data_IF_133908297299
#
_entry.id   IF_133908297299
#
_cell.length_a   1.000
_cell.length_b   1.000
_cell.length_c   1.000
_cell.angle_alpha   90.00
_cell.angle_beta   90.00
_cell.angle_gamma   90.00
#
_symmetry.space_group_name_H-M   'P 1'
#
loop_
_entity.id
_entity.type
_entity.pdbx_description
1 polymer ?
#
# COMPACT_ATOMS: atom_id res chain seq x y z
N UNK A 1 45.38 42.27 -9.08
CA UNK A 1 43.81 41.56 -8.80
C UNK A 1 43.84 40.39 -8.18
N UNK A 2 43.50 40.47 -6.77
CA UNK A 2 43.58 39.70 -5.62
C UNK A 2 42.79 38.66 -6.11
N UNK A 3 42.85 37.49 -5.79
CA UNK A 3 41.46 36.00 -5.56
C UNK A 3 40.16 36.62 -4.57
N UNK A 4 39.07 36.74 -4.96
CA UNK A 4 38.06 35.98 -3.37
C UNK A 4 36.99 34.96 -3.98
N UNK A 5 37.47 33.67 -3.53
CA UNK A 5 36.30 32.41 -3.56
C UNK A 5 35.15 32.98 -2.71
N UNK A 6 33.82 32.49 -3.60
CA UNK A 6 32.79 32.99 -2.69
C UNK A 6 32.04 31.09 -3.25
N UNK A 7 32.19 30.19 -3.13
CA UNK A 7 31.45 29.66 -1.98
C UNK A 7 30.07 28.89 -2.78
N UNK A 8 29.84 27.41 -2.65
CA UNK A 8 28.99 27.08 -3.35
C UNK A 8 27.20 27.77 -2.54
N UNK A 9 26.33 27.93 -3.40
CA UNK A 9 25.09 27.06 -3.80
C UNK A 9 24.41 25.94 -4.42
N UNK A 10 24.91 25.03 -3.89
CA UNK A 10 23.73 23.66 -3.64
C UNK A 10 23.60 24.53 -2.69
N UNK A 11 21.87 25.44 -3.27
CA UNK A 11 20.86 24.79 -2.38
C UNK A 11 20.29 23.58 -2.82
N UNK A 12 20.65 22.47 -2.10
CA UNK A 12 19.87 21.52 -1.56
C UNK A 12 18.44 22.08 -1.07
N UNK A 13 17.64 22.31 -1.63
CA UNK A 13 16.06 22.50 -1.53
C UNK A 13 15.58 21.19 -0.80
N UNK A 14 16.53 20.72 -0.15
CA UNK A 14 15.57 19.62 0.63
C UNK A 14 14.90 20.47 2.00
N UNK A 15 14.07 20.87 1.31
CA UNK A 15 12.66 21.16 1.98
C UNK A 15 11.96 20.37 2.54
N UNK A 16 12.53 19.92 3.64
CA UNK A 16 11.81 18.91 4.74
C UNK A 16 10.35 18.47 3.60
N UNK A 17 10.85 17.63 2.88
CA UNK A 17 9.34 16.60 2.28
C UNK A 17 9.11 15.80 3.81
N UNK A 18 8.03 16.18 4.38
CA UNK A 18 8.36 16.07 6.00
C UNK A 18 8.09 14.93 6.14
N UNK A 19 8.59 14.03 6.88
CA UNK A 19 8.66 12.80 7.38
C UNK A 19 7.19 11.92 7.39
N UNK A 20 6.36 12.00 5.91
CA UNK A 20 5.27 11.65 6.11
C UNK A 20 5.13 10.33 6.37
N UNK A 21 4.44 9.98 8.29
CA UNK A 21 4.21 8.38 8.58
C UNK A 21 3.35 8.02 7.64
N UNK A 22 4.11 7.16 7.36
CA UNK A 22 2.75 6.29 6.44
C UNK A 22 2.98 4.86 7.00
N UNK A 23 1.05 4.54 7.27
CA UNK A 23 0.75 3.24 7.70
C UNK A 23 0.55 2.20 6.72
N UNK A 24 0.29 1.11 6.46
CA UNK A 24 -0.08 0.17 5.78
C UNK A 24 -1.42 -0.10 6.07
N UNK A 25 -2.16 -0.02 5.15
CA UNK A 25 -3.54 -1.10 5.20
C UNK A 25 -3.73 -1.88 4.27
N UNK A 26 -4.85 -2.88 4.53
CA UNK A 26 -5.27 -3.94 3.59
C UNK A 26 -6.67 -3.62 3.60
N UNK A 27 -7.19 -3.94 2.19
CA UNK A 27 -8.92 -4.23 1.69
C UNK A 27 -8.60 -5.78 0.71
N UNK A 28 -10.26 -5.98 0.88
CA UNK A 28 -10.25 -7.04 0.02
C UNK A 28 -10.74 -6.40 -1.42
N UNK A 29 -9.96 -6.94 -2.30
CA UNK A 29 -10.46 -6.52 -3.84
C UNK A 29 -10.60 -8.08 -4.62
N UNK A 30 -11.12 -7.84 -5.31
CA UNK A 30 -11.65 -8.72 -6.58
C UNK A 30 -11.05 -8.77 -7.58
N UNK A 31 -10.63 -9.50 -8.86
CA UNK A 31 -10.76 -9.69 -10.60
C UNK A 31 -11.59 -8.92 -11.08
N UNK A 32 -10.91 -7.68 -11.82
CA UNK A 32 -11.94 -6.77 -12.64
C UNK A 32 -12.66 -7.00 -13.98
N UNK A 33 -12.24 -8.37 -14.50
CA UNK A 33 -12.36 -8.75 -15.92
C UNK A 33 -11.34 -8.80 -17.07
N UNK A 34 -10.25 -8.24 -16.46
CA UNK A 34 -9.34 -7.97 -17.16
C UNK A 34 -7.71 -8.95 -16.65
N UNK A 35 -7.07 -9.43 -17.09
CA UNK A 35 -5.58 -10.03 -16.81
C UNK A 35 -4.71 -9.49 -16.07
N UNK A 36 -4.34 -9.46 -14.60
CA UNK A 36 -3.58 -8.38 -13.80
C UNK A 36 -4.79 -7.12 -13.22
N UNK A 37 -6.06 -6.98 -13.44
CA UNK A 37 -6.64 -5.87 -13.36
C UNK A 37 -7.85 -6.15 -11.93
N UNK A 38 -7.65 -5.59 -10.73
CA UNK A 38 -8.13 -5.70 -9.61
C UNK A 38 -9.46 -4.75 -9.05
N UNK A 39 -10.28 -5.01 -8.97
CA UNK A 39 -11.35 -3.55 -8.21
C UNK A 39 -11.52 -3.88 -6.87
N UNK A 40 -11.86 -2.60 -6.04
CA UNK A 40 -12.14 -2.82 -4.69
C UNK A 40 -13.99 -3.73 -4.79
N UNK A 41 -13.87 -4.58 -3.49
CA UNK A 41 -15.03 -5.57 -3.41
C UNK A 41 -15.81 -4.22 -2.71
N UNK A 42 -17.12 -4.02 -3.16
CA UNK A 42 -18.54 -3.51 -2.91
C UNK A 42 -18.41 -3.82 -1.39
N UNK A 43 -18.97 -2.78 -0.63
CA UNK A 43 -19.06 -3.13 0.85
C UNK A 43 -18.15 -2.96 2.07
N UNK A 44 -16.55 -2.95 1.12
CA UNK A 44 -15.60 -3.44 1.72
C UNK A 44 -15.38 -2.41 2.29
N UNK A 45 -14.62 -2.09 3.60
CA UNK A 45 -13.28 -0.59 3.86
C UNK A 45 -11.97 -1.80 3.58
N UNK A 46 -10.93 -0.75 3.57
CA UNK A 46 -9.52 -0.79 4.25
C UNK A 46 -9.46 -0.53 5.75
N UNK A 47 -8.52 -1.13 6.35
CA UNK A 47 -7.73 -1.51 7.36
C UNK A 47 -6.43 -1.41 7.53
N UNK A 48 -6.18 -0.56 8.56
CA UNK A 48 -4.59 -0.52 9.25
C UNK A 48 -4.13 -1.62 9.63
N UNK A 49 -3.19 -2.20 9.29
CA UNK A 49 -2.46 -3.71 9.33
C UNK A 49 -0.97 -3.07 10.49
N UNK A 50 -0.50 -2.26 9.59
CA UNK A 50 0.50 -2.19 9.87
C UNK A 50 0.78 -0.19 10.57
N UNK A 51 1.82 0.10 11.37
CA UNK A 51 2.29 1.56 11.69
C UNK A 51 3.40 1.80 11.25
N UNK A 52 4.04 0.96 11.05
CA UNK A 52 5.86 1.14 10.92
C UNK A 52 6.64 0.60 9.96
N UNK A 53 5.55 -0.82 9.32
CA UNK A 53 6.00 -1.46 8.14
C UNK A 53 5.50 -0.80 7.05
N UNK A 54 6.37 -1.33 6.18
CA UNK A 54 5.72 -1.24 4.40
C UNK A 54 5.19 -2.35 3.82
N UNK A 55 4.97 -2.45 2.44
CA UNK A 55 4.24 -3.17 1.99
C UNK A 55 5.56 -4.85 1.90
N UNK A 56 6.64 -4.18 1.32
CA UNK A 56 8.20 -5.44 1.59
C UNK A 56 7.98 -6.18 2.66
N UNK A 57 8.21 -5.49 3.94
CA UNK A 57 8.61 -6.21 4.98
C UNK A 57 7.47 -7.15 5.59
N UNK A 58 5.35 -6.72 5.01
CA UNK A 58 4.40 -7.48 5.21
C UNK A 58 4.43 -8.66 4.65
N UNK A 59 5.05 -8.48 3.24
CA UNK A 59 5.10 -9.76 2.45
C UNK A 59 5.87 -10.96 2.60
N UNK A 60 7.02 -10.97 3.25
CA UNK A 60 7.71 -11.19 4.09
C UNK A 60 7.88 -12.57 4.76
N UNK A 61 6.34 -12.12 5.51
CA UNK A 61 5.98 -12.39 6.66
C UNK A 61 4.54 -13.25 6.39
N UNK A 62 3.86 -12.88 5.34
CA UNK A 62 2.34 -13.27 4.92
C UNK A 62 2.69 -15.16 5.20
N UNK A 63 1.84 -15.81 5.54
CA UNK A 63 1.64 -17.14 5.31
C UNK A 63 2.12 -17.80 4.21
N UNK A 64 2.23 -18.86 3.96
CA UNK A 64 2.66 -19.78 2.73
C UNK A 64 1.43 -19.94 1.76
N UNK A 65 0.41 -19.78 2.30
CA UNK A 65 -1.19 -19.80 1.54
C UNK A 65 -1.40 -18.28 0.34
N UNK A 66 -0.48 -17.41 0.62
CA UNK A 66 -1.14 -16.04 0.05
C UNK A 66 0.79 -15.93 -0.81
N UNK A 67 0.15 -15.54 -1.69
CA UNK A 67 1.47 -15.23 -2.78
C UNK A 67 1.13 -13.74 -3.47
N UNK A 68 2.16 -13.20 -3.52
CA UNK A 68 1.96 -11.94 -4.93
C UNK A 68 1.40 -11.95 -6.07
N UNK A 69 0.44 -11.42 -6.17
CA UNK A 69 0.15 -11.73 -8.27
C UNK A 69 0.67 -10.29 -8.72
N UNK A 70 1.40 -11.33 -9.74
CA UNK A 70 2.66 -10.30 -10.69
C UNK A 70 1.83 -9.52 -11.48
N UNK A 71 2.25 -8.23 -11.42
CA UNK A 71 1.67 -7.46 -12.70
C UNK A 71 0.29 -6.88 -12.17
N UNK A 72 0.04 -7.01 -11.00
CA UNK A 72 -1.27 -6.48 -10.38
C UNK A 72 -1.54 -5.20 -10.34
N UNK A 73 -2.64 -4.62 -11.06
CA UNK A 73 -2.87 -2.97 -10.59
C UNK A 73 -4.54 -3.08 -10.63
N UNK A 74 -4.89 -2.27 -9.72
CA UNK A 74 -6.25 -2.04 -9.55
C UNK A 74 -6.70 -0.72 -9.78
N UNK A 75 -8.21 -0.83 -10.54
CA UNK A 75 -9.17 0.36 -11.16
C UNK A 75 -9.02 1.94 -9.79
N UNK A 76 -9.72 2.77 -10.35
CA UNK A 76 -9.73 3.79 -9.61
C UNK A 76 -8.51 4.32 -8.86
N UNK A 77 -7.08 3.71 -9.19
CA UNK A 77 -5.40 3.57 -8.79
C UNK A 77 -4.72 3.97 -9.85
N UNK A 78 -4.46 2.78 -10.68
CA UNK A 78 -4.04 2.57 -11.96
C UNK A 78 -4.43 3.08 -13.17
N UNK A 79 -5.64 3.49 -13.19
CA UNK A 79 -6.34 4.05 -14.12
C UNK A 79 -7.04 5.67 -14.17
N UNK A 80 -6.83 5.87 -13.43
CA UNK A 80 -7.34 7.32 -12.70
C UNK A 80 -6.45 8.87 -12.71
N UNK A 81 -6.22 9.51 -13.89
CA UNK A 81 -5.20 10.04 -14.54
C UNK A 81 -5.23 11.62 -13.37
N UNK A 82 -6.00 12.12 -12.91
CA UNK A 82 -5.78 12.66 -11.59
C UNK A 82 -5.00 12.25 -10.46
N UNK A 83 -5.37 10.61 -10.20
CA UNK A 83 -4.58 10.13 -9.41
C UNK A 83 -2.82 9.96 -9.60
N UNK A 84 -2.78 8.78 -10.25
CA UNK A 84 -1.38 8.63 -10.67
C UNK A 84 -0.38 10.03 -11.64
N UNK A 85 -1.24 11.42 -11.70
CA UNK A 85 -0.41 12.19 -11.54
C UNK A 85 -0.41 13.53 -10.69
N UNK A 86 -1.35 12.83 -9.47
CA UNK A 86 -0.70 14.28 -8.51
C UNK A 86 -0.41 13.80 -7.17
N UNK A 87 -0.33 11.79 -7.38
CA UNK A 87 -0.07 11.16 -5.87
C UNK A 87 1.22 10.59 -6.34
N UNK A 88 2.15 11.37 -5.24
CA UNK A 88 3.58 10.96 -5.14
C UNK A 88 4.15 9.59 -5.14
N UNK A 89 3.38 8.31 -4.47
CA UNK A 89 3.77 6.89 -4.76
C UNK A 89 3.58 6.43 -6.25
N UNK A 90 3.32 7.10 -7.25
CA UNK A 90 2.93 6.49 -8.69
C UNK A 90 3.93 7.68 -9.63
N UNK A 91 4.49 8.87 -8.94
CA UNK A 91 5.86 9.24 -9.54
C UNK A 91 6.75 8.81 -10.29
N UNK A 92 6.99 7.66 -9.82
CA UNK A 92 7.87 6.57 -10.24
C UNK A 92 7.40 5.86 -10.81
N UNK A 93 6.14 5.22 -11.45
CA UNK A 93 5.55 4.15 -11.73
C UNK A 93 5.55 3.27 -10.44
N UNK A 94 5.28 1.87 -10.67
CA UNK A 94 4.67 0.68 -9.60
C UNK A 94 6.11 0.48 -8.86
N UNK A 95 5.74 1.05 -7.13
CA UNK A 95 7.05 0.61 -6.23
C UNK A 95 6.15 -0.21 -5.67
N UNK A 96 6.85 -1.18 -5.33
CA UNK A 96 6.27 -2.95 -4.48
C UNK A 96 6.28 -2.63 -3.14
N UNK A 97 6.98 -1.12 -2.65
CA UNK A 97 6.76 -1.21 -1.36
C UNK A 97 5.54 -0.82 -0.56
N UNK A 98 5.20 0.29 -2.02
CA UNK A 98 4.28 1.17 -1.63
C UNK A 98 2.49 0.36 -1.84
N UNK A 99 2.81 -0.29 -2.89
CA UNK A 99 1.43 -1.06 -3.06
C UNK A 99 1.82 -2.60 -3.66
N UNK A 100 0.78 -3.47 -3.17
CA UNK A 100 0.66 -5.03 -3.83
C UNK A 100 -0.34 -6.03 -3.86
N UNK A 101 -1.20 -6.31 -5.09
CA UNK A 101 -2.14 -7.52 -4.80
C UNK A 101 -1.81 -8.74 -4.28
N UNK A 102 -2.06 -9.67 -3.46
CA UNK A 102 -2.06 -11.09 -3.02
C UNK A 102 -2.86 -11.46 -3.10
N UNK A 103 -2.65 -12.72 -3.27
CA UNK A 103 -3.98 -14.33 -3.56
C UNK A 103 -3.37 -15.24 -2.53
N UNK A 104 -5.10 -15.86 -2.14
CA UNK A 104 -5.01 -16.82 -1.21
C UNK A 104 -4.72 -17.79 -2.21
N UNK A 105 -4.27 -19.07 -1.72
CA UNK A 105 -4.06 -20.21 -2.57
C UNK A 105 -5.47 -21.06 -2.95
N UNK A 106 -6.63 -20.90 -2.33
CA UNK A 106 -7.53 -20.83 -2.60
C UNK A 106 -8.12 -20.44 -3.53
N UNK A 107 -8.08 -19.48 -4.27
CA UNK A 107 -7.90 -19.22 -5.53
C UNK A 107 -9.10 -17.95 -5.77
N UNK A 108 -9.50 -17.82 -4.43
CA UNK A 108 -11.05 -16.67 -3.93
C UNK A 108 -11.10 -15.38 -3.63
N UNK A 109 -9.67 -15.70 -2.58
CA UNK A 109 -9.63 -14.29 -2.15
C UNK A 109 -8.20 -13.75 -1.93
N UNK A 110 -8.94 -12.24 -2.45
CA UNK A 110 -7.29 -11.39 -2.95
C UNK A 110 -7.46 -10.31 -1.95
N UNK A 111 -6.09 -9.23 -1.79
CA UNK A 111 -5.99 -8.41 -0.47
C UNK A 111 -5.03 -7.59 -1.42
N UNK A 112 -5.60 -5.89 -1.68
CA UNK A 112 -4.73 -4.75 -1.84
C UNK A 112 -3.82 -4.62 -0.56
N UNK A 113 -2.29 -4.54 -0.39
CA UNK A 113 -1.79 -4.18 0.53
C UNK A 113 -1.20 -2.57 0.11
N UNK A 114 -1.43 -1.56 0.40
CA UNK A 114 -1.06 -0.06 0.21
C UNK A 114 -1.11 0.62 0.86
N UNK A 115 0.16 1.45 1.23
CA UNK A 115 0.93 2.52 2.22
C UNK A 115 -0.30 3.39 1.92
N UNK A 116 -0.71 3.89 3.01
CA UNK A 116 -1.45 5.03 3.54
C UNK A 116 -0.57 6.10 4.37
N UNK A 117 -1.32 7.61 3.91
CA UNK A 117 -0.72 8.50 5.17
C UNK A 117 -1.32 8.73 6.03
N UNK A 118 -0.47 8.72 7.08
CA UNK A 118 -1.04 9.22 8.63
C UNK A 118 -2.37 9.79 8.97
N UNK A 119 -2.63 10.31 7.91
CA UNK A 119 -4.37 11.53 8.67
C UNK A 119 -5.33 10.55 7.93
N UNK A 120 -5.20 9.77 6.43
CA UNK A 120 -5.97 8.62 6.32
C UNK A 120 -5.88 7.60 7.37
N UNK A 121 -5.21 7.30 7.86
CA UNK A 121 -4.84 5.70 8.58
C UNK A 121 -5.54 6.41 10.32
N UNK A 122 -5.54 7.33 10.71
CA UNK A 122 -6.16 7.66 12.07
C UNK A 122 -7.58 7.76 11.91
N UNK A 123 -8.34 7.90 10.07
CA UNK A 123 -9.99 7.69 10.40
C UNK A 123 -10.18 6.42 9.82
N UNK A 124 -9.23 5.60 9.85
CA UNK A 124 -9.55 3.78 9.45
C UNK A 124 -9.37 2.95 11.07
N UNK A 125 -10.37 2.17 10.56
CA UNK A 125 -10.23 0.73 11.85
C UNK A 125 -8.70 -0.21 11.54
N UNK A 126 -8.88 -0.70 12.59
CA UNK A 126 -7.19 -1.10 12.98
C UNK A 126 -7.37 -2.52 13.10
N UNK A 127 -6.61 -3.49 12.29
CA UNK A 127 -6.46 -4.82 12.38
C UNK A 127 -5.24 -4.98 12.30
N UNK A 128 -4.23 -4.88 13.26
CA UNK A 128 -2.94 -5.30 13.08
C UNK A 128 -2.64 -7.07 12.63
N UNK A 129 -1.72 -6.99 11.71
CA UNK A 129 -1.41 -8.13 11.31
C UNK A 129 -0.20 -8.92 12.32
N UNK A 130 -0.19 -9.36 13.25
CA UNK A 130 0.24 -9.79 13.92
C UNK A 130 1.01 -11.22 14.09
N UNK A 131 2.31 -11.75 14.85
CA UNK A 131 2.76 -13.16 14.52
C UNK A 131 1.59 -14.32 15.36
N UNK A 132 1.58 -15.21 14.42
CA UNK A 132 0.81 -15.58 15.42
C UNK A 132 -1.01 -15.80 14.86
N UNK A 133 -1.25 -14.75 14.10
CA UNK A 133 -2.66 -14.09 13.72
C UNK A 133 -2.61 -15.06 12.11
N UNK A 134 -4.09 -15.23 11.92
CA UNK A 134 -4.17 -15.32 10.25
C UNK A 134 -4.59 -14.14 9.99
N UNK A 135 -3.66 -13.77 9.10
CA UNK A 135 -3.98 -12.79 8.14
C UNK A 135 -5.34 -12.11 7.14
N UNK A 136 -6.19 -13.22 6.70
CA UNK A 136 -7.34 -13.01 6.92
C UNK A 136 -8.03 -12.40 7.75
N UNK A 137 -7.57 -12.72 9.28
CA UNK A 137 -8.61 -11.61 10.16
C UNK A 137 -8.38 -10.04 9.96
N UNK A 138 -7.13 -9.47 9.33
CA UNK A 138 -6.63 -8.53 9.18
C UNK A 138 -7.58 -8.07 8.14
N UNK A 139 -7.67 -8.86 6.70
CA UNK A 139 -7.90 -8.11 5.84
C UNK A 139 -9.75 -7.85 5.91
N UNK A 140 -10.80 -8.98 6.50
CA UNK A 140 -11.73 -9.76 6.02
C UNK A 140 -12.44 -9.34 7.18
N UNK A 141 -12.09 -9.55 8.41
CA UNK A 141 -12.10 -9.61 9.99
C UNK A 141 -12.58 -10.91 10.56
N UNK A 142 -12.52 -11.11 12.03
CA UNK A 142 -13.31 -12.07 12.04
C UNK A 142 -15.12 -12.27 11.57
N UNK A 143 -14.95 -13.73 11.23
CA UNK A 143 -16.29 -14.05 11.15
C UNK A 143 -16.52 -13.96 12.51
N UNK A 144 -17.44 -13.40 12.76
CA UNK A 144 -18.50 -13.84 14.25
C UNK A 144 -19.64 -14.08 13.28
N UNK A 145 -19.45 -15.29 13.53
CA UNK A 145 -20.76 -16.27 13.00
C UNK A 145 -22.13 -15.90 13.08
N UNK A 146 -22.74 -15.38 12.05
CA UNK A 146 -24.38 -14.99 11.91
C UNK A 146 -25.01 -16.26 11.15
#
# INVERSE_FOLDING_TARGET
MIDFLTVANLESDTADSGMLLFALAAMPVEPAGAPGWFQRRMHTCASVISREEDVSDVLLRLPQSWNIVDDARCKGLHDDEDIVTSDPRFNQGFDPRSFAIVAHADGERFAMLMLINAAEAALMQERFFRKGQPFEHCVFGSRTDR
#
